data_IF_096739672556
#
_entry.id   IF_096739672556
#
_cell.length_a   1.000
_cell.length_b   1.000
_cell.length_c   1.000
_cell.angle_alpha   90.00
_cell.angle_beta   90.00
_cell.angle_gamma   90.00
#
_symmetry.space_group_name_H-M   'P 1'
#
loop_
_entity.id
_entity.type
_entity.pdbx_description
1 polymer ?
#
# COMPACT_ATOMS: atom_id res chain seq x y z
N UNK A 1 -10.56 -7.48 -25.80
CA UNK A 1 -9.72 -7.42 -24.29
C UNK A 1 -10.53 -7.61 -23.10
N UNK A 2 -10.09 -8.67 -22.30
CA UNK A 2 -11.04 -9.29 -21.26
C UNK A 2 -10.27 -7.96 -20.07
N UNK A 3 -11.78 -7.25 -19.59
CA UNK A 3 -11.41 -6.16 -18.40
C UNK A 3 -12.55 -7.02 -17.36
N UNK A 4 -12.17 -6.86 -16.07
CA UNK A 4 -12.54 -6.86 -14.89
C UNK A 4 -13.92 -6.31 -14.41
N UNK A 5 -14.79 -6.48 -14.43
CA UNK A 5 -16.01 -6.16 -14.28
C UNK A 5 -15.88 -4.42 -13.19
N UNK A 6 -16.23 -3.87 -13.30
CA UNK A 6 -16.41 -2.24 -12.82
C UNK A 6 -16.52 -2.59 -11.05
N UNK A 7 -17.67 -3.70 -10.97
CA UNK A 7 -17.84 -3.93 -9.33
C UNK A 7 -16.86 -5.01 -8.82
N UNK A 8 -16.05 -5.51 -9.13
CA UNK A 8 -15.09 -6.31 -8.96
C UNK A 8 -14.40 -5.88 -7.88
N UNK A 9 -14.02 -6.23 -6.48
CA UNK A 9 -13.14 -5.32 -5.49
C UNK A 9 -11.59 -5.58 -6.42
N UNK A 10 -10.87 -4.76 -6.05
CA UNK A 10 -9.69 -5.12 -6.63
C UNK A 10 -8.26 -4.26 -5.65
N UNK A 11 -7.75 -5.21 -5.15
CA UNK A 11 -6.35 -4.49 -4.27
C UNK A 11 -5.05 -4.82 -5.36
N UNK A 12 -3.97 -3.80 -5.61
CA UNK A 12 -2.74 -3.74 -6.53
C UNK A 12 -2.13 -3.72 -5.57
N UNK A 13 -0.86 -3.83 -5.13
CA UNK A 13 0.62 -3.86 -4.53
C UNK A 13 1.55 -3.68 -5.34
N UNK A 14 2.30 -3.27 -4.91
CA UNK A 14 3.84 -3.27 -5.17
C UNK A 14 5.30 -1.94 -4.93
N UNK A 15 5.99 -2.28 -5.49
CA UNK A 15 7.16 -1.10 -5.51
C UNK A 15 6.97 -0.53 -6.70
N UNK A 16 6.59 0.50 -7.00
CA UNK A 16 6.14 1.27 -7.73
C UNK A 16 7.28 1.83 -8.48
N UNK A 17 8.79 1.91 -8.02
CA UNK A 17 9.89 3.02 -7.91
C UNK A 17 9.69 4.34 -8.50
N UNK A 18 8.25 4.69 -7.75
CA UNK A 18 8.40 6.05 -8.41
C UNK A 18 7.27 6.73 -7.29
N UNK A 19 6.84 8.10 -7.24
CA UNK A 19 6.22 9.13 -6.13
C UNK A 19 4.57 9.07 -7.00
N UNK A 20 3.80 9.32 -6.06
CA UNK A 20 2.05 9.20 -6.20
C UNK A 20 1.85 10.51 -7.20
N UNK A 21 3.09 11.58 -7.12
CA UNK A 21 3.13 13.11 -8.20
C UNK A 21 3.67 12.29 -9.62
N UNK A 22 4.47 11.16 -9.48
CA UNK A 22 4.66 10.81 -10.94
C UNK A 22 3.56 10.38 -12.06
N UNK A 23 3.83 10.81 -13.33
CA UNK A 23 3.20 10.34 -14.36
C UNK A 23 2.43 8.99 -14.15
N UNK A 24 2.93 8.37 -14.05
CA UNK A 24 2.23 6.73 -13.53
C UNK A 24 1.28 6.90 -12.23
N UNK A 25 1.54 7.64 -11.45
CA UNK A 25 1.07 7.70 -9.74
C UNK A 25 -0.29 8.72 -10.14
N UNK A 26 -0.02 9.56 -11.19
CA UNK A 26 -1.41 10.16 -11.25
C UNK A 26 -2.32 9.81 -12.09
N UNK A 27 -1.83 8.85 -13.09
CA UNK A 27 -2.97 8.19 -13.48
C UNK A 27 -3.40 7.18 -13.14
N UNK A 28 -2.93 5.77 -12.40
CA UNK A 28 -3.40 5.31 -11.33
C UNK A 28 -4.34 5.59 -10.34
N UNK A 29 -3.95 6.77 -9.53
CA UNK A 29 -5.12 7.36 -8.65
C UNK A 29 -6.27 8.63 -9.59
N UNK A 30 -6.13 8.49 -11.02
CA UNK A 30 -7.14 8.80 -11.18
C UNK A 30 -7.41 10.56 -11.34
N UNK A 31 -5.99 11.02 -11.18
CA UNK A 31 -5.20 12.22 -11.33
C UNK A 31 -4.61 13.24 -12.84
N UNK A 32 -4.92 12.00 -13.81
CA UNK A 32 -4.09 12.45 -15.03
C UNK A 32 -4.95 11.14 -16.07
N UNK A 33 -5.33 11.76 -17.14
CA UNK A 33 -5.71 11.45 -18.43
C UNK A 33 -4.66 10.74 -19.35
N UNK A 34 -4.19 9.67 -19.33
CA UNK A 34 -2.99 8.72 -20.65
C UNK A 34 -3.74 8.21 -21.43
N UNK A 35 -3.01 8.40 -22.78
CA UNK A 35 -4.41 8.09 -24.06
C UNK A 35 -5.93 7.85 -23.92
N UNK A 36 -6.54 8.89 -23.19
CA UNK A 36 -7.80 9.06 -23.46
C UNK A 36 -8.65 8.04 -22.07
N UNK A 37 -8.16 7.32 -21.16
CA UNK A 37 -7.70 6.85 -20.23
C UNK A 37 -7.94 7.38 -18.99
N UNK A 38 -8.31 7.14 -17.94
CA UNK A 38 -8.13 7.53 -16.54
C UNK A 38 -8.40 6.33 -15.49
N UNK A 39 -7.13 6.20 -14.58
CA UNK A 39 -7.15 5.29 -13.25
C UNK A 39 -8.22 5.83 -12.99
N UNK A 40 -8.75 4.19 -11.77
CA UNK A 40 -9.43 4.54 -10.98
C UNK A 40 -9.55 3.89 -9.77
N UNK A 41 -8.18 3.77 -9.60
CA UNK A 41 -7.85 3.32 -8.01
C UNK A 41 -7.52 4.04 -6.86
N UNK A 42 -7.31 4.09 -5.70
CA UNK A 42 -7.57 4.85 -4.45
C UNK A 42 -6.33 4.09 -3.86
N UNK A 43 -5.75 5.37 -2.94
CA UNK A 43 -4.50 4.40 -2.20
C UNK A 43 -4.47 4.17 -0.90
N UNK A 44 -4.39 2.90 -0.39
CA UNK A 44 -5.20 2.76 1.12
C UNK A 44 -4.53 3.70 2.15
N UNK A 45 -2.75 4.15 1.98
CA UNK A 45 -2.53 4.74 3.03
C UNK A 45 -3.19 6.08 3.34
N UNK A 46 -3.89 6.83 2.56
CA UNK A 46 -4.51 7.91 2.87
C UNK A 46 -5.67 7.71 2.88
N UNK A 47 -6.32 6.47 2.49
CA UNK A 47 -7.65 6.20 3.11
C UNK A 47 -8.05 5.36 4.17
N UNK A 48 -7.24 4.97 4.89
CA UNK A 48 -7.52 4.52 6.24
C UNK A 48 -8.14 4.91 6.92
N UNK A 49 -9.05 4.60 8.10
CA UNK A 49 -9.41 5.42 9.04
C UNK A 49 -8.56 5.59 10.02
N UNK A 50 -7.55 4.58 10.02
CA UNK A 50 -6.43 4.58 11.42
C UNK A 50 -5.01 4.32 10.58
N UNK A 51 -4.02 5.41 10.77
CA UNK A 51 -2.43 5.82 10.16
C UNK A 51 -1.86 5.47 11.18
N UNK A 52 -0.96 4.53 11.24
CA UNK A 52 0.21 4.37 12.32
C UNK A 52 2.25 4.53 11.84
N UNK A 53 2.93 4.97 12.39
CA UNK A 53 3.41 5.48 11.74
C UNK A 53 3.91 6.51 10.87
N UNK A 54 3.14 7.45 10.73
CA UNK A 54 2.77 8.46 9.76
C UNK A 54 3.77 9.32 10.00
N UNK A 55 5.15 9.62 10.78
CA UNK A 55 6.26 10.25 10.36
C UNK A 55 7.03 9.80 9.36
N UNK A 56 7.20 8.49 9.20
CA UNK A 56 7.38 7.77 7.95
C UNK A 56 6.80 7.57 6.45
N UNK A 57 7.68 9.08 6.00
CA UNK A 57 6.95 9.81 4.60
C UNK A 57 8.01 8.60 3.92
N UNK A 58 8.97 7.77 3.95
CA UNK A 58 9.39 6.95 3.11
C UNK A 58 8.94 5.57 3.50
N UNK A 59 9.18 5.11 2.20
CA UNK A 59 8.94 3.53 2.25
C UNK A 59 10.23 2.66 1.98
N UNK A 60 11.16 3.30 0.99
CA UNK A 60 12.70 3.36 0.88
C UNK A 60 13.60 3.72 1.91
N UNK A 61 14.26 3.41 2.96
CA UNK A 61 15.69 3.37 3.34
C UNK A 61 16.88 2.60 3.18
N UNK A 62 17.44 2.27 2.30
CA UNK A 62 18.64 1.73 1.93
C UNK A 62 19.60 0.64 2.77
N UNK A 63 18.14 0.24 3.62
CA UNK A 63 19.07 -0.10 4.93
C UNK A 63 19.29 0.70 5.64
N UNK A 64 19.16 1.97 5.92
CA UNK A 64 19.94 3.10 6.46
C UNK A 64 18.98 3.06 8.15
N UNK A 65 17.62 2.86 7.36
CA UNK A 65 16.64 3.17 8.93
C UNK A 65 16.29 4.30 8.85
N UNK A 66 15.22 5.02 9.90
CA UNK A 66 14.83 6.00 10.43
C UNK A 66 15.75 7.40 9.90
N UNK A 67 16.31 7.10 9.57
CA UNK A 67 17.29 8.57 8.83
C UNK A 67 16.67 9.45 8.03
N UNK A 68 15.37 9.39 8.38
CA UNK A 68 14.09 10.54 7.52
C UNK A 68 14.53 12.00 8.29
N UNK A 69 15.90 12.80 8.50
CA UNK A 69 16.27 13.64 9.21
C UNK A 69 15.43 14.70 8.55
N UNK A 70 15.40 16.08 9.79
CA UNK A 70 14.86 17.17 10.16
C UNK A 70 14.78 17.69 8.88
N UNK A 71 15.45 17.65 7.93
CA UNK A 71 15.07 18.12 6.72
C UNK A 71 14.34 17.92 5.87
N UNK A 72 13.82 16.22 5.77
CA UNK A 72 12.47 15.63 5.35
C UNK A 72 11.05 16.11 5.81
N UNK A 73 11.01 16.39 7.35
CA UNK A 73 10.36 16.73 8.02
C UNK A 73 9.83 18.63 7.67
N UNK A 74 10.95 19.26 7.65
CA UNK A 74 10.79 20.80 7.15
C UNK A 74 10.44 21.14 5.73
N UNK A 75 10.54 19.75 4.62
CA UNK A 75 9.96 20.10 3.38
C UNK A 75 8.74 19.42 3.83
N UNK A 76 8.24 18.62 4.40
CA UNK A 76 6.68 18.70 4.71
C UNK A 76 6.19 19.80 5.17
N UNK A 77 6.73 20.72 6.40
CA UNK A 77 6.38 21.56 7.00
C UNK A 77 6.29 22.50 5.65
N UNK A 78 7.39 23.19 5.02
CA UNK A 78 7.09 23.80 3.43
C UNK A 78 5.82 23.59 2.60
N UNK A 79 6.04 22.59 2.84
CA UNK A 79 4.63 22.00 1.57
C UNK A 79 3.13 21.78 2.07
N UNK A 80 3.23 21.63 3.79
CA UNK A 80 1.85 22.13 4.19
C UNK A 80 1.82 23.45 4.75
N UNK A 81 3.12 24.46 4.42
CA UNK A 81 2.76 25.97 4.91
C UNK A 81 2.58 26.64 3.88
N UNK A 82 2.93 26.07 2.68
CA UNK A 82 2.97 26.47 1.13
C UNK A 82 1.08 26.49 0.86
N UNK A 83 0.61 25.72 1.24
CA UNK A 83 -0.75 25.81 1.04
C UNK A 83 -1.03 24.84 -0.14
N UNK A 84 0.55 24.63 -0.97
CA UNK A 84 0.63 23.61 -2.13
C UNK A 84 0.12 21.93 -1.53
N UNK A 85 -1.07 21.38 -1.92
CA UNK A 85 -1.29 19.98 -2.54
C UNK A 85 -1.94 19.23 -1.78
N UNK A 86 -3.53 18.64 -1.38
CA UNK A 86 -3.65 17.78 -0.61
C UNK A 86 -3.03 16.94 0.00
N UNK A 87 -4.01 17.45 1.74
CA UNK A 87 -3.28 16.81 2.77
C UNK A 87 -2.89 16.03 2.71
N UNK A 88 -3.53 15.00 2.37
CA UNK A 88 -3.66 13.22 2.41
C UNK A 88 -2.29 13.00 1.64
N UNK A 89 -1.47 13.35 0.47
CA UNK A 89 -0.47 13.30 -0.17
C UNK A 89 1.08 13.61 0.27
N UNK A 90 1.11 14.01 1.70
CA UNK A 90 2.35 14.20 2.08
C UNK A 90 3.38 12.83 1.62
N UNK A 91 2.87 12.11 1.88
CA UNK A 91 3.89 11.05 1.63
C UNK A 91 4.75 10.93 0.23
N UNK A 92 6.10 10.20 0.33
CA UNK A 92 7.34 10.00 0.01
C UNK A 92 7.20 8.77 -0.30
N UNK A 93 6.06 7.97 -0.69
CA UNK A 93 6.25 6.17 -0.31
C UNK A 93 6.56 6.23 -1.69
N UNK A 94 6.81 4.93 -2.31
CA UNK A 94 7.26 4.40 -3.48
C UNK A 94 6.37 2.96 -3.52
N UNK A 95 6.10 2.31 -2.04
CA UNK A 95 5.68 1.01 -2.78
C UNK A 95 4.03 1.57 -1.86
N UNK A 96 3.14 0.94 -2.77
CA UNK A 96 1.59 1.38 -2.25
C UNK A 96 0.87 -0.06 -2.18
N UNK A 97 -0.25 0.25 -2.19
CA UNK A 97 -1.49 -0.41 -1.60
C UNK A 97 -2.70 0.19 -2.41
N UNK A 98 -3.00 -0.06 -3.58
CA UNK A 98 -4.01 0.40 -4.39
C UNK A 98 -5.04 0.02 -4.48
N UNK A 99 -6.44 0.66 -4.23
CA UNK A 99 -7.82 -0.77 -4.48
C UNK A 99 -8.65 0.02 -4.87
N UNK A 100 -9.72 -0.65 -5.61
CA UNK A 100 -10.87 -0.06 -6.43
C UNK A 100 -12.22 -1.03 -6.01
N UNK A 101 -13.60 -0.20 -5.74
CA UNK A 101 -14.48 -1.24 -5.65
C UNK A 101 -15.10 -0.45 -4.25
N UNK A 102 -16.25 -0.39 -4.14
CA UNK A 102 -16.71 0.60 -2.96
C UNK A 102 -17.25 -0.54 -1.50
N UNK A 103 -17.05 -1.93 -2.20
CA UNK A 103 -17.33 -3.30 -0.92
C UNK A 103 -16.18 -3.30 -0.01
N UNK A 104 -14.92 -2.83 -0.65
CA UNK A 104 -13.09 -2.83 0.33
C UNK A 104 -13.69 -1.83 1.04
N UNK A 105 -12.92 -1.35 2.45
CA UNK A 105 -12.97 -0.01 3.36
C UNK A 105 -11.61 -0.40 3.72
N UNK A 106 -10.15 0.59 3.58
CA UNK A 106 -9.50 0.55 4.32
C UNK A 106 -9.20 0.88 6.24
N UNK A 107 -9.42 -0.08 7.25
CA UNK A 107 -9.66 0.43 8.56
C UNK A 107 -8.51 0.96 8.99
N UNK A 108 -7.00 0.47 8.71
CA UNK A 108 -6.02 0.70 9.04
C UNK A 108 -4.85 0.64 7.84
N UNK A 109 -3.78 1.49 8.17
CA UNK A 109 -2.56 1.20 7.70
C UNK A 109 -1.50 1.57 7.92
N UNK A 110 -0.41 0.97 7.74
CA UNK A 110 1.00 1.06 8.89
C UNK A 110 2.10 0.89 8.01
N UNK A 111 2.66 1.92 7.83
CA UNK A 111 4.41 1.54 7.46
C UNK A 111 5.44 0.59 8.77
N UNK A 112 5.65 -0.44 8.56
CA UNK A 112 6.26 -1.27 9.41
C UNK A 112 7.26 -1.30 9.84
N UNK A 113 8.13 -0.38 10.47
CA UNK A 113 9.39 -0.49 10.72
C UNK A 113 10.12 -1.30 11.44
N UNK A 114 9.91 -2.39 12.00
CA UNK A 114 10.50 -3.68 12.94
C UNK A 114 11.46 -4.04 12.53
N UNK A 115 12.55 -4.23 13.38
CA UNK A 115 14.00 -5.02 13.24
C UNK A 115 14.52 -6.46 13.81
N UNK A 116 14.82 -7.12 13.09
CA UNK A 116 15.40 -8.14 13.91
C UNK A 116 16.86 -7.93 13.98
N UNK A 117 16.99 -8.32 15.72
CA UNK A 117 18.94 -7.92 15.95
C UNK A 117 19.50 -6.53 15.29
N UNK A 118 19.17 -5.48 15.39
CA UNK A 118 19.12 -4.41 14.81
C UNK A 118 18.80 -4.10 13.30
N UNK A 119 18.94 -5.33 12.46
CA UNK A 119 19.10 -5.36 11.29
C UNK A 119 17.33 -5.23 10.69
N UNK A 120 17.20 -4.27 9.27
CA UNK A 120 15.94 -3.83 8.46
C UNK A 120 16.09 -5.62 7.81
N UNK A 121 15.03 -5.98 7.87
CA UNK A 121 14.85 -7.64 6.45
C UNK A 121 14.89 -7.22 5.50
N UNK A 122 14.79 -6.04 4.95
CA UNK A 122 14.70 -5.23 3.33
C UNK A 122 15.46 -3.95 3.75
N UNK A 123 15.66 -3.48 2.68
CA UNK A 123 16.20 -1.61 1.90
C UNK A 123 14.75 -0.85 2.37
N UNK A 124 13.56 -1.31 2.51
CA UNK A 124 11.96 -0.96 2.45
C UNK A 124 11.65 -1.72 3.36
N UNK A 125 10.21 -0.51 3.89
CA UNK A 125 9.70 -1.10 4.91
C UNK A 125 8.23 -1.14 4.40
N UNK A 126 7.88 -2.61 4.68
CA UNK A 126 6.65 -2.86 3.96
C UNK A 126 4.99 -1.74 4.92
N UNK A 127 4.19 -2.11 4.00
CA UNK A 127 3.43 -0.88 3.90
C UNK A 127 1.94 -2.56 4.27
N UNK A 128 2.02 -2.38 5.37
CA UNK A 128 0.72 -2.79 5.87
C UNK A 128 -0.78 -2.19 5.71
N UNK A 129 -1.85 -2.96 5.52
CA UNK A 129 -2.95 -2.22 5.23
C UNK A 129 -4.54 -3.54 5.59
N UNK A 130 -5.02 -2.87 6.62
CA UNK A 130 -6.36 -4.10 7.25
C UNK A 130 -8.07 -3.38 6.37
N UNK A 131 -8.27 -4.57 5.73
CA UNK A 131 -9.66 -4.23 5.07
C UNK A 131 -10.82 -4.37 5.61
N UNK A 132 -11.81 -4.02 5.86
CA UNK A 132 -13.28 -4.30 5.46
C UNK A 132 -13.77 -4.87 4.68
N UNK A 133 -14.17 -5.83 4.82
CA UNK A 133 -15.15 -6.74 3.81
C UNK A 133 -16.25 -6.46 3.74
N UNK A 134 -17.42 -6.98 3.00
CA UNK A 134 -18.70 -6.55 3.14
C UNK A 134 -19.10 -7.79 3.85
N UNK A 135 -20.02 -7.86 4.45
CA UNK A 135 -20.46 -9.27 5.31
C UNK A 135 -21.41 -10.10 4.21
N UNK A 136 -21.44 -9.82 3.07
CA UNK A 136 -22.10 -11.13 1.64
C UNK A 136 -20.73 -12.01 1.49
N UNK A 137 -19.71 -11.34 2.12
CA UNK A 137 -18.13 -12.30 1.81
C UNK A 137 -18.26 -13.23 2.67
N UNK A 138 -18.51 -14.55 2.52
CA UNK A 138 -18.21 -15.95 3.33
C UNK A 138 -16.64 -15.93 3.39
N UNK A 139 -16.21 -16.49 4.17
CA UNK A 139 -15.06 -17.58 4.05
C UNK A 139 -15.14 -19.25 3.55
N UNK A 140 -14.51 -19.42 2.75
CA UNK A 140 -14.59 -20.66 2.12
C UNK A 140 -13.81 -21.47 3.57
N UNK A 141 -14.77 -22.39 4.13
CA UNK A 141 -14.29 -23.45 4.99
C UNK A 141 -12.64 -23.94 4.69
N UNK A 142 -11.64 -24.18 5.46
CA UNK A 142 -10.58 -24.85 5.57
C UNK A 142 -10.56 -25.88 4.99
N UNK A 143 -9.57 -25.95 3.86
CA UNK A 143 -9.64 -27.71 2.72
C UNK A 143 -9.26 -28.28 4.49
N UNK A 144 -9.75 -29.65 4.55
CA UNK A 144 -8.80 -30.55 5.15
C UNK A 144 -7.63 -31.19 5.20
N UNK A 145 -6.50 -31.04 5.81
CA UNK A 145 -5.38 -31.66 5.87
C UNK A 145 -5.77 -33.08 5.23
N UNK A 146 -4.90 -32.75 3.94
CA UNK A 146 -4.51 -34.26 3.52
C UNK A 146 -3.72 -35.02 4.53
N UNK A 147 -4.37 -36.68 4.29
CA UNK A 147 -4.22 -37.08 5.58
C UNK A 147 -2.58 -38.12 4.94
N UNK A 148 -2.18 -37.89 6.27
CA UNK A 148 -0.61 -38.38 5.10
C UNK A 148 0.05 -39.46 5.12
N UNK A 149 -0.38 -40.32 4.76
CA UNK A 149 -0.60 -41.72 3.69
C UNK A 149 -0.56 -42.19 3.14
N UNK A 150 0.90 -41.12 2.97
CA UNK A 150 1.76 -41.29 1.23
C UNK A 150 2.91 -41.26 1.37
N UNK A 151 3.39 -41.39 2.33
CA UNK A 151 5.38 -41.30 2.63
C UNK A 151 6.10 -42.63 3.27
N UNK A 152 5.33 -43.55 2.63
CA UNK A 152 5.97 -44.89 3.16
C UNK A 152 5.85 -46.06 1.89
N UNK A 153 6.47 -46.22 1.16
CA UNK A 153 7.32 -46.89 -0.28
C UNK A 153 8.15 -46.08 -0.53
N UNK A 154 9.49 -46.17 -0.07
CA UNK A 154 10.63 -45.91 -0.67
C UNK A 154 12.11 -46.01 0.33
N UNK A 155 12.11 -47.56 0.52
CA UNK A 155 13.03 -48.24 1.09
C UNK A 155 14.37 -48.88 0.48
#
# INVERSE_FOLDING_TARGET
MASLPPSLPVVYCGGFNTQKESTTGRFLLGRSREHGVVGDMRDAWPSARVRKNVALIRTYHAFKGDKQGTVEFLKLIFRALCLCWDRQTQDLHTDWILYRGRSVVPVMCEVVNDKVDELYPSSHYPVFAEFMLPRSVRMLEPTPPVPSSAQEEES
#
